data_IF_720269684102
#
_entry.id   IF_720269684102
#
_cell.length_a   1.000
_cell.length_b   1.000
_cell.length_c   1.000
_cell.angle_alpha   90.00
_cell.angle_beta   90.00
_cell.angle_gamma   90.00
#
_symmetry.space_group_name_H-M   'P 1'
#
loop_
_entity.id
_entity.type
_entity.pdbx_description
1 polymer ?
#
# COMPACT_ATOMS: atom_id res chain seq x y z
N UNK A 1 -11.60 -0.01 -10.03
CA UNK A 1 -12.15 1.55 -10.05
C UNK A 1 -11.44 2.32 -10.84
N UNK A 2 -9.80 2.44 -11.11
CA UNK A 2 -9.01 3.06 -12.09
C UNK A 2 -9.31 3.03 -13.76
N UNK A 3 -9.86 1.40 -13.82
CA UNK A 3 -9.92 1.23 -15.30
C UNK A 3 -10.96 2.04 -15.53
N UNK A 4 -11.93 1.86 -14.83
CA UNK A 4 -13.53 2.28 -15.43
C UNK A 4 -13.37 3.56 -15.09
N UNK A 5 -12.95 4.05 -14.55
CA UNK A 5 -13.43 5.75 -14.21
C UNK A 5 -11.93 6.88 -14.68
N UNK A 6 -10.89 6.29 -15.31
CA UNK A 6 -9.76 6.62 -14.77
C UNK A 6 -9.12 7.12 -14.02
N UNK A 7 -8.21 7.73 -13.78
CA UNK A 7 -6.96 8.18 -12.95
C UNK A 7 -7.14 9.90 -12.77
N UNK A 8 -7.02 10.62 -12.16
CA UNK A 8 -6.99 12.09 -11.57
C UNK A 8 -5.42 12.32 -12.28
N UNK A 9 -5.35 13.32 -13.62
CA UNK A 9 -4.13 13.52 -13.55
C UNK A 9 -2.94 14.42 -13.02
N UNK A 10 -2.57 13.73 -11.98
CA UNK A 10 -2.20 13.85 -10.75
C UNK A 10 -0.87 14.14 -11.23
N UNK A 11 0.07 15.17 -10.37
CA UNK A 11 1.58 15.20 -10.94
C UNK A 11 2.59 13.61 -10.42
N UNK A 12 2.91 13.29 -10.71
CA UNK A 12 4.22 12.35 -10.43
C UNK A 12 4.84 12.30 -9.04
N UNK A 13 4.99 10.86 -8.74
CA UNK A 13 6.01 10.99 -7.63
C UNK A 13 7.07 11.76 -7.49
N UNK A 14 7.83 12.53 -6.45
CA UNK A 14 8.84 13.22 -6.77
C UNK A 14 9.99 12.85 -5.48
N UNK A 15 11.02 12.14 -6.02
CA UNK A 15 11.87 11.05 -4.63
C UNK A 15 12.18 12.58 -3.66
N UNK A 16 12.60 13.76 -4.29
CA UNK A 16 13.36 14.44 -3.51
C UNK A 16 12.15 15.45 -2.80
N UNK A 17 11.10 15.54 -3.00
CA UNK A 17 10.19 16.36 -2.09
C UNK A 17 9.63 15.25 -1.32
N UNK A 18 10.31 14.05 -1.02
CA UNK A 18 9.36 12.43 -0.16
C UNK A 18 10.92 12.58 0.90
N UNK A 19 11.93 12.54 0.26
CA UNK A 19 12.66 12.69 1.15
C UNK A 19 12.91 13.96 1.82
N UNK A 20 12.66 15.11 1.66
CA UNK A 20 12.11 16.76 2.77
C UNK A 20 11.14 16.02 3.31
N UNK A 21 9.89 15.90 3.02
CA UNK A 21 8.76 15.20 3.94
C UNK A 21 9.26 13.97 4.82
N UNK A 22 9.74 13.02 4.80
CA UNK A 22 10.53 12.54 5.34
C UNK A 22 11.39 13.12 6.32
N UNK A 23 12.08 13.79 6.47
CA UNK A 23 13.33 14.11 7.34
C UNK A 23 12.60 15.16 8.20
N UNK A 24 11.13 16.01 7.74
CA UNK A 24 10.33 16.71 8.23
C UNK A 24 9.51 15.73 9.46
N UNK A 25 8.97 14.84 9.15
CA UNK A 25 8.50 14.07 9.84
C UNK A 25 9.54 12.95 10.58
N UNK A 26 10.47 12.90 10.43
CA UNK A 26 11.15 12.53 11.40
C UNK A 26 11.74 13.39 12.87
N UNK A 27 11.84 14.63 12.53
CA UNK A 27 11.76 16.13 13.49
C UNK A 27 10.66 16.11 14.19
N UNK A 28 9.97 16.50 13.75
CA UNK A 28 8.53 17.42 14.11
C UNK A 28 7.43 16.22 14.11
N UNK A 29 7.71 14.72 13.60
CA UNK A 29 5.97 13.89 13.56
C UNK A 29 4.93 14.16 12.78
N UNK A 30 4.34 12.73 12.20
CA UNK A 30 3.68 12.53 10.95
C UNK A 30 2.27 13.41 11.30
N UNK A 31 1.64 13.56 12.95
CA UNK A 31 0.71 14.38 13.41
C UNK A 31 0.96 15.91 12.70
N UNK A 32 1.99 16.72 13.26
CA UNK A 32 2.32 17.82 12.48
C UNK A 32 2.42 18.02 11.34
N UNK A 33 2.69 17.01 10.16
CA UNK A 33 2.47 17.44 8.91
C UNK A 33 0.97 16.82 8.80
N UNK A 34 0.16 16.13 9.40
CA UNK A 34 -1.60 15.51 9.29
C UNK A 34 -1.95 17.28 9.70
N UNK A 35 -1.72 18.29 11.22
CA UNK A 35 -2.10 19.50 11.18
C UNK A 35 -1.71 20.31 10.06
N UNK A 36 -0.46 20.61 9.32
CA UNK A 36 0.00 21.23 8.43
C UNK A 36 -1.44 20.89 6.53
N UNK A 37 -1.52 19.59 6.80
CA UNK A 37 -2.49 19.04 5.55
C UNK A 37 -3.68 19.57 6.18
N UNK A 38 -3.83 19.90 7.43
CA UNK A 38 -5.11 19.89 8.00
C UNK A 38 -5.30 21.64 7.45
N UNK A 39 -4.48 22.81 7.18
CA UNK A 39 -4.17 23.59 6.84
C UNK A 39 -4.82 23.78 5.49
N UNK A 40 -4.38 23.12 4.80
CA UNK A 40 -4.13 23.39 3.03
C UNK A 40 -5.02 22.36 1.84
N UNK A 41 -5.41 21.70 3.14
CA UNK A 41 -6.34 20.57 2.50
C UNK A 41 -7.28 20.08 3.64
N UNK A 42 -8.36 20.49 3.87
CA UNK A 42 -9.24 20.11 5.29
C UNK A 42 -9.76 19.05 4.65
N UNK A 43 -10.62 19.17 3.71
CA UNK A 43 -11.25 17.82 2.85
C UNK A 43 -10.01 16.60 2.71
N UNK A 44 -9.20 16.81 2.84
CA UNK A 44 -8.01 15.23 2.37
C UNK A 44 -7.95 14.90 3.82
N UNK A 45 -7.43 16.34 4.66
CA UNK A 45 -7.08 15.92 6.24
C UNK A 45 -8.02 15.26 6.85
N UNK A 46 -9.77 15.33 6.84
CA UNK A 46 -11.01 14.79 7.71
C UNK A 46 -10.82 13.49 6.83
N UNK A 47 -10.12 12.73 6.06
CA UNK A 47 -10.49 11.16 5.46
C UNK A 47 -8.98 10.87 5.83
N UNK A 48 -7.66 11.04 6.22
CA UNK A 48 -6.82 10.76 6.57
C UNK A 48 -6.12 10.97 7.67
N UNK A 49 -6.08 9.81 8.17
CA UNK A 49 -5.91 9.35 9.51
C UNK A 49 -4.60 10.04 10.05
N UNK A 50 -4.04 10.66 10.99
CA UNK A 50 -3.12 11.54 11.64
C UNK A 50 -1.60 10.53 11.23
N UNK A 51 -2.25 8.80 11.48
CA UNK A 51 -1.02 7.96 11.24
C UNK A 51 -0.96 7.25 10.43
N UNK A 52 -1.24 8.14 9.12
CA UNK A 52 -0.95 7.20 7.74
C UNK A 52 -0.08 8.15 6.98
N UNK A 53 0.90 8.14 7.34
CA UNK A 53 2.58 8.46 6.78
C UNK A 53 2.65 8.56 4.96
N UNK A 54 1.90 7.65 4.46
CA UNK A 54 2.21 7.61 3.42
C UNK A 54 0.95 8.41 2.43
N UNK A 55 -0.36 8.39 3.30
CA UNK A 55 -1.23 9.77 2.72
C UNK A 55 -0.97 10.94 2.66
N UNK A 56 -0.35 11.22 3.75
CA UNK A 56 -0.03 12.65 3.96
C UNK A 56 0.94 12.86 4.01
N UNK A 57 1.99 12.24 3.10
CA UNK A 57 2.77 12.46 2.70
C UNK A 57 2.68 12.74 1.03
N UNK A 58 2.19 11.93 0.58
CA UNK A 58 1.40 11.93 -0.78
C UNK A 58 0.68 13.17 -0.96
N UNK A 59 -0.36 13.73 0.07
CA UNK A 59 -0.57 14.44 0.11
C UNK A 59 0.03 15.79 -0.06
N UNK A 60 0.50 16.23 0.70
CA UNK A 60 1.45 17.40 1.09
C UNK A 60 2.34 17.46 -0.15
N UNK A 61 3.16 16.51 -1.04
CA UNK A 61 3.97 16.35 -1.52
C UNK A 61 3.15 16.93 -3.20
N UNK A 62 1.87 16.57 -3.52
CA UNK A 62 1.08 17.56 -4.48
C UNK A 62 0.72 18.81 -4.44
N UNK A 63 0.29 19.22 -3.19
CA UNK A 63 0.40 20.87 -2.74
C UNK A 63 1.86 20.86 -2.54
N UNK A 64 2.68 20.86 -2.32
CA UNK A 64 4.05 21.78 -2.65
C UNK A 64 4.66 21.96 -4.21
N UNK A 65 4.25 20.61 -4.63
CA UNK A 65 4.79 20.20 -6.61
C UNK A 65 3.78 21.61 -6.76
N UNK A 66 2.56 22.02 -6.74
CA UNK A 66 1.53 22.11 -7.46
C UNK A 66 0.33 23.23 -6.71
N UNK A 67 0.68 23.70 -5.36
CA UNK A 67 0.10 24.40 -4.87
C UNK A 67 -1.49 24.73 -4.59
N UNK A 68 -1.95 23.01 -5.37
CA UNK A 68 -3.35 22.78 -5.57
C UNK A 68 -3.53 21.87 -4.84
N UNK A 69 -4.52 21.60 -3.86
CA UNK A 69 -4.67 20.42 -2.66
C UNK A 69 -4.98 19.05 -3.65
N UNK A 70 -4.88 17.80 -3.02
CA UNK A 70 -4.61 16.59 -3.50
C UNK A 70 -6.41 16.75 -3.77
N UNK A 71 -7.36 17.26 -2.89
CA UNK A 71 -8.75 17.02 -2.87
C UNK A 71 -9.54 17.53 -3.90
N UNK A 72 -8.31 19.00 -4.53
CA UNK A 72 -9.07 19.03 -6.06
C UNK A 72 -8.75 18.69 -6.88
N UNK A 73 -7.66 17.91 -6.98
CA UNK A 73 -6.98 16.88 -8.00
C UNK A 73 -7.89 15.54 -7.95
N UNK A 74 -8.49 14.90 -7.20
CA UNK A 74 -9.07 13.64 -6.65
C UNK A 74 -10.34 14.35 -7.53
N UNK A 75 -10.86 15.70 -7.68
CA UNK A 75 -12.50 16.42 -8.11
C UNK A 75 -12.16 16.35 -9.66
N UNK A 76 -11.21 16.42 -10.02
CA UNK A 76 -11.08 16.91 -11.66
C UNK A 76 -11.21 15.57 -12.34
N UNK A 77 -12.14 15.93 -13.44
CA UNK A 77 -12.29 14.93 -14.46
C UNK A 77 -10.79 13.65 -14.74
N UNK A 78 -10.82 12.35 -14.52
CA UNK A 78 -10.00 12.02 -15.12
C UNK A 78 -9.77 11.38 -16.39
N UNK A 79 -8.93 10.98 -16.80
CA UNK A 79 -9.07 10.41 -18.68
C UNK A 79 -10.26 9.81 -18.85
N UNK A 80 -10.87 9.73 -19.97
CA UNK A 80 -12.26 10.07 -20.56
C UNK A 80 -12.93 8.32 -20.11
N UNK A 81 -13.91 8.18 -19.65
CA UNK A 81 -14.22 6.49 -19.20
C UNK A 81 -14.11 5.66 -20.69
N UNK A 82 -13.69 4.33 -20.05
CA UNK A 82 -13.55 3.70 -21.94
C UNK A 82 -15.11 3.68 -22.36
N UNK A 83 -15.15 3.70 -23.39
CA UNK A 83 -16.42 3.37 -24.58
C UNK A 83 -17.23 2.29 -24.37
N UNK A 84 -17.08 1.85 -23.26
CA UNK A 84 -17.84 0.66 -22.76
C UNK A 84 -18.78 0.32 -22.01
N UNK A 85 -20.00 0.09 -22.41
CA UNK A 85 -21.59 -0.81 -21.11
C UNK A 85 -20.42 -1.45 -20.16
N UNK A 86 -20.45 -0.97 -18.85
CA UNK A 86 -19.54 -2.09 -18.34
C UNK A 86 -21.10 -2.93 -16.95
N UNK A 87 -21.08 -4.15 -17.39
CA UNK A 87 -21.54 -4.76 -15.91
C UNK A 87 -20.89 -5.04 -14.80
N UNK A 88 -21.15 -4.57 -13.48
CA UNK A 88 -20.17 -5.12 -12.39
C UNK A 88 -20.91 -6.39 -11.66
N UNK A 89 -20.48 -7.34 -11.29
CA UNK A 89 -20.95 -8.33 -10.62
C UNK A 89 -19.98 -8.67 -9.52
N UNK A 90 -20.84 -8.48 -8.13
CA UNK A 90 -19.96 -8.79 -7.10
C UNK A 90 -20.24 -10.48 -6.62
N UNK A 91 -18.94 -10.54 -6.40
CA UNK A 91 -19.09 -12.63 -6.30
C UNK A 91 -18.82 -11.92 -4.74
N UNK A 92 -19.38 -12.36 -3.33
CA UNK A 92 -18.34 -12.34 -2.21
C UNK A 92 -19.30 -13.66 -1.66
N UNK A 93 -18.77 -14.21 -0.53
CA UNK A 93 -19.80 -15.38 0.78
C UNK A 93 -20.65 -14.00 1.70
N UNK A 94 -21.78 -14.80 1.56
CA UNK A 94 -22.70 -14.20 2.86
C UNK A 94 -22.10 -14.09 4.16
N UNK A 95 -21.45 -15.31 4.38
CA UNK A 95 -20.93 -15.43 5.87
C UNK A 95 -19.40 -15.44 5.51
N UNK A 96 -18.71 -13.98 6.38
CA UNK A 96 -17.05 -13.90 6.54
C UNK A 96 -16.49 -14.92 7.33
N UNK A 97 -17.23 -15.99 7.93
CA UNK A 97 -16.60 -16.99 8.15
C UNK A 97 -15.97 -18.13 6.87
N UNK A 98 -17.11 -18.48 6.39
CA UNK A 98 -16.48 -18.53 5.12
C UNK A 98 -15.21 -18.50 4.44
N UNK A 99 -15.21 -16.91 4.12
CA UNK A 99 -14.74 -16.43 3.66
C UNK A 99 -13.09 -16.80 4.70
N UNK A 100 -12.96 -16.54 5.75
CA UNK A 100 -11.91 -16.86 6.47
C UNK A 100 -11.29 -18.15 6.11
N UNK A 101 -12.20 -18.93 6.19
CA UNK A 101 -12.04 -20.54 5.83
C UNK A 101 -10.94 -20.95 4.90
N UNK A 102 -12.17 -19.88 3.52
CA UNK A 102 -10.79 -20.08 2.26
C UNK A 102 -9.71 -19.45 2.20
N UNK A 103 -9.35 -18.51 3.20
CA UNK A 103 -8.02 -18.06 2.51
C UNK A 103 -7.17 -18.69 3.56
N UNK A 104 -7.89 -19.42 4.51
CA UNK A 104 -6.60 -20.21 5.40
C UNK A 104 -6.18 -21.81 4.86
N UNK A 105 -7.71 -22.33 3.93
CA UNK A 105 -7.20 -23.40 3.05
C UNK A 105 -6.57 -22.98 1.64
N UNK A 106 -6.30 -21.58 1.32
CA UNK A 106 -5.71 -21.37 0.42
C UNK A 106 -4.59 -21.10 0.58
N UNK A 107 -4.09 -20.44 1.89
CA UNK A 107 -2.73 -20.28 2.40
C UNK A 107 -1.97 -21.59 2.83
N UNK A 108 -3.43 -22.67 3.22
CA UNK A 108 -1.92 -24.40 3.77
C UNK A 108 -1.71 -24.51 2.13
N UNK A 109 -2.46 -24.49 1.37
CA UNK A 109 -2.06 -25.47 -0.18
C UNK A 109 -0.89 -24.33 -0.93
N UNK A 110 -0.94 -23.20 -0.81
CA UNK A 110 0.44 -22.56 -1.33
C UNK A 110 1.84 -22.47 -0.53
N UNK A 111 1.89 -23.15 1.19
CA UNK A 111 3.15 -23.38 1.84
C UNK A 111 3.33 -25.17 1.32
N UNK A 112 1.95 -25.78 0.64
CA UNK A 112 2.06 -27.23 0.85
C UNK A 112 2.99 -26.95 -0.57
N UNK A 113 2.83 -26.17 -1.23
CA UNK A 113 2.91 -26.31 -3.20
C UNK A 113 4.70 -25.55 -2.82
N UNK A 114 5.20 -25.32 -2.23
CA UNK A 114 6.60 -24.80 -1.57
C UNK A 114 6.79 -22.84 -1.81
N UNK A 115 5.67 -22.55 -1.70
CA UNK A 115 5.23 -20.69 -1.06
C UNK A 115 7.05 -20.51 -0.54
N UNK A 116 7.12 -20.99 0.60
CA UNK A 116 9.03 -20.55 0.93
C UNK A 116 10.12 -20.94 0.49
N UNK A 117 9.75 -21.58 -0.65
CA UNK A 117 10.84 -22.32 -1.69
C UNK A 117 10.51 -21.33 -2.61
N UNK A 118 9.67 -20.42 -2.85
CA UNK A 118 9.42 -19.48 -3.90
C UNK A 118 9.97 -18.04 -3.63
N UNK A 119 9.37 -17.69 -1.95
CA UNK A 119 10.34 -16.83 -1.34
C UNK A 119 11.74 -16.68 -1.13
N UNK A 120 12.12 -17.83 -0.62
CA UNK A 120 14.01 -18.33 -0.67
C UNK A 120 14.81 -18.06 -1.82
N UNK A 121 13.48 -18.50 -3.15
CA UNK A 121 14.71 -18.19 -4.47
C UNK A 121 14.77 -16.47 -4.73
N UNK A 122 13.25 -15.80 -4.63
CA UNK A 122 13.27 -14.34 -4.38
C UNK A 122 14.65 -13.74 -3.45
N UNK A 123 14.79 -13.91 -2.50
CA UNK A 123 16.13 -13.78 -1.58
C UNK A 123 17.03 -14.13 -2.41
N UNK A 124 17.12 -14.92 -2.78
CA UNK A 124 18.64 -14.87 -3.65
C UNK A 124 18.81 -14.64 -5.26
N UNK A 125 17.80 -13.84 -5.47
CA UNK A 125 18.43 -12.80 -6.87
C UNK A 125 19.07 -11.96 -6.36
N UNK A 126 20.63 -12.09 -7.35
CA UNK A 126 21.60 -10.85 -7.21
C UNK A 126 21.12 -9.74 -7.27
N UNK A 127 19.89 -9.35 -7.58
CA UNK A 127 18.78 -7.97 -7.34
C UNK A 127 18.79 -7.38 -6.42
N UNK A 128 18.24 -8.39 -5.20
CA UNK A 128 17.78 -8.47 -4.10
C UNK A 128 18.81 -7.97 -3.04
N UNK A 129 20.40 -8.84 -3.26
CA UNK A 129 21.48 -8.48 -2.65
C UNK A 129 21.83 -7.29 -2.35
N UNK A 130 21.32 -6.13 -3.59
CA UNK A 130 21.64 -4.78 -3.61
C UNK A 130 20.65 -3.85 -2.99
N UNK A 131 19.66 -4.51 -2.01
CA UNK A 131 18.50 -3.54 -1.86
C UNK A 131 18.60 -3.37 -0.51
N UNK A 132 18.90 -2.11 0.04
CA UNK A 132 19.03 -1.67 1.43
C UNK A 132 17.56 -2.37 2.16
N UNK A 133 16.48 -1.90 1.85
CA UNK A 133 15.66 -2.25 2.71
C UNK A 133 14.30 -3.19 1.73
N UNK A 134 14.18 -4.71 1.80
CA UNK A 134 13.66 -5.22 0.83
C UNK A 134 12.76 -5.10 1.62
N UNK A 135 11.98 -5.13 2.28
CA UNK A 135 10.69 -5.57 2.90
C UNK A 135 9.84 -3.98 2.94
N UNK A 136 10.55 -2.95 2.13
CA UNK A 136 9.89 -1.41 1.36
C UNK A 136 9.41 -1.98 0.12
N UNK A 137 9.77 -2.56 -0.97
CA UNK A 137 9.58 -3.11 -1.95
C UNK A 137 8.12 -3.42 -2.07
N UNK A 138 7.18 -2.31 -2.94
CA UNK A 138 5.76 -3.02 -3.13
C UNK A 138 5.69 -4.44 -3.59
N UNK A 139 6.35 -4.78 -4.26
CA UNK A 139 6.18 -6.64 -4.51
C UNK A 139 6.71 -7.69 -3.03
N UNK A 140 7.12 -7.07 -2.31
CA UNK A 140 7.35 -8.19 -0.80
C UNK A 140 6.26 -7.63 0.38
N UNK A 141 6.07 -6.62 -0.03
CA UNK A 141 4.90 -6.05 1.07
C UNK A 141 3.70 -6.25 0.65
N UNK A 142 3.41 -7.09 -0.08
CA UNK A 142 2.45 -8.26 -0.74
C UNK A 142 2.11 -9.12 0.69
N UNK A 143 0.72 -9.22 1.25
CA UNK A 143 0.22 -9.98 1.90
C UNK A 143 0.84 -11.98 1.47
N UNK A 144 1.71 -12.58 2.71
CA UNK A 144 1.94 -13.27 2.68
C UNK A 144 3.70 -13.16 2.53
N UNK A 145 4.50 -12.41 1.31
CA UNK A 145 5.43 -12.19 0.78
C UNK A 145 6.23 -11.92 1.83
N UNK A 146 5.49 -10.61 2.82
CA UNK A 146 5.97 -10.21 4.09
C UNK A 146 6.34 -10.64 5.19
N UNK A 147 5.25 -11.83 5.28
CA UNK A 147 5.31 -12.03 6.78
C UNK A 147 6.09 -13.62 6.37
N UNK A 148 6.51 -14.16 4.99
CA UNK A 148 7.33 -15.28 4.89
C UNK A 148 8.66 -14.98 5.07
N UNK A 149 9.22 -13.59 4.70
CA UNK A 149 10.22 -12.69 4.99
C UNK A 149 10.73 -12.82 6.40
N UNK A 150 9.77 -12.28 7.03
CA UNK A 150 9.97 -12.00 8.32
C UNK A 150 10.59 -13.29 9.23
N UNK A 151 9.35 -14.34 8.67
CA UNK A 151 9.45 -15.51 9.37
C UNK A 151 11.14 -16.14 8.70
N UNK A 152 11.77 -15.80 7.35
CA UNK A 152 12.77 -16.56 7.12
C UNK A 152 13.92 -15.75 7.30
N UNK A 153 14.14 -14.80 8.26
CA UNK A 153 14.85 -13.98 8.98
C UNK A 153 14.86 -14.59 10.77
N UNK A 154 13.78 -15.33 10.94
CA UNK A 154 13.94 -15.99 12.24
C UNK A 154 12.63 -14.95 13.21
N UNK A 155 11.77 -14.20 12.61
CA UNK A 155 11.32 -13.54 13.46
C UNK A 155 9.89 -14.60 13.54
N UNK A 156 9.95 -15.42 15.16
CA UNK A 156 9.09 -15.95 15.03
C UNK A 156 8.60 -17.52 14.73
N UNK A 157 7.69 -18.35 15.09
CA UNK A 157 7.52 -19.59 14.42
C UNK A 157 6.94 -19.91 13.09
N UNK A 158 6.42 -21.11 13.10
CA UNK A 158 5.96 -21.15 11.82
C UNK A 158 3.95 -20.72 11.72
N UNK A 159 3.92 -21.32 13.23
CA UNK A 159 2.44 -20.71 13.60
C UNK A 159 2.43 -19.52 13.71
N UNK A 160 3.35 -18.60 14.12
CA UNK A 160 3.06 -17.00 14.38
C UNK A 160 3.23 -17.00 12.49
N UNK A 161 3.90 -17.00 11.73
CA UNK A 161 4.13 -16.90 10.64
C UNK A 161 2.81 -17.23 10.04
N UNK A 162 1.92 -18.19 9.84
CA UNK A 162 0.45 -18.73 9.14
C UNK A 162 -0.35 -17.65 9.67
N UNK A 163 -0.31 -17.65 10.95
CA UNK A 163 -1.79 -16.35 11.23
C UNK A 163 -1.48 -15.10 11.04
N UNK A 164 -0.19 -14.51 11.15
CA UNK A 164 0.19 -13.33 10.34
C UNK A 164 -0.22 -13.07 8.99
N UNK A 165 -0.26 -14.40 8.29
CA UNK A 165 -0.64 -14.45 6.78
C UNK A 165 -1.96 -14.31 6.37
N UNK A 166 -2.69 -14.89 7.26
CA UNK A 166 -4.20 -14.88 7.29
C UNK A 166 -4.79 -13.84 7.65
N UNK A 167 -4.61 -13.13 9.27
CA UNK A 167 -5.26 -12.36 9.65
C UNK A 167 -4.24 -11.26 9.52
#
# INVERSE_FOLDING_TARGET
RALLQGLSPMPEADPAMREVLSAEAAERGWAALHAELAKVDPAAAARIHATDPQRIQRALEVYRLTGTPISEWQRRPGVAPLPVRTLKLILAPRDRAVLHQRIEARFDLMLAQGFLDEVRALRAMPEMARVQAPLDLPAVRAVGYRQAWEYLDGEGDAARFRDKAIF
#
